data_IF_795952191094
#
_entry.id   IF_795952191094
#
_cell.length_a   1.000
_cell.length_b   1.000
_cell.length_c   1.000
_cell.angle_alpha   90.00
_cell.angle_beta   90.00
_cell.angle_gamma   90.00
#
_symmetry.space_group_name_H-M   'P 1'
#
loop_
_entity.id
_entity.type
_entity.pdbx_description
1 polymer ?
#
# COMPACT_ATOMS: atom_id res chain seq x y z
N UNK A 1 -6.54 -29.57 -26.29
CA UNK A 1 -4.64 -29.47 -26.77
C UNK A 1 -3.77 -28.96 -25.66
N UNK A 2 -2.89 -29.44 -25.10
CA UNK A 2 -2.38 -28.70 -23.76
C UNK A 2 -0.98 -27.68 -24.26
N UNK A 3 -1.32 -26.94 -23.08
CA UNK A 3 -0.05 -26.12 -22.72
C UNK A 3 -0.45 -25.23 -21.30
N UNK A 4 -0.08 -26.20 -20.44
CA UNK A 4 0.53 -26.04 -19.28
C UNK A 4 1.48 -26.22 -18.93
N UNK A 5 2.53 -25.89 -19.84
CA UNK A 5 4.15 -25.71 -19.57
C UNK A 5 4.63 -24.60 -19.53
N UNK A 6 4.66 -23.82 -18.67
CA UNK A 6 5.52 -22.41 -18.21
C UNK A 6 4.95 -21.66 -16.71
N UNK A 7 5.16 -22.96 -15.57
CA UNK A 7 5.16 -22.46 -14.53
C UNK A 7 6.68 -22.81 -13.92
N UNK A 8 7.66 -22.95 -14.12
CA UNK A 8 8.70 -23.76 -14.06
C UNK A 8 10.05 -23.01 -13.93
N UNK A 9 10.14 -21.36 -14.51
CA UNK A 9 11.07 -20.01 -14.49
C UNK A 9 11.53 -19.63 -13.65
N UNK A 10 10.62 -19.25 -12.54
CA UNK A 10 10.74 -18.77 -11.50
C UNK A 10 11.36 -18.94 -10.25
N UNK A 11 11.23 -20.75 -9.99
CA UNK A 11 11.84 -21.15 -9.09
C UNK A 11 13.42 -21.48 -9.40
N UNK A 12 13.99 -21.55 -10.72
CA UNK A 12 14.92 -21.99 -10.85
C UNK A 12 16.26 -21.17 -10.82
N UNK A 13 16.11 -19.95 -10.74
CA UNK A 13 17.46 -18.80 -10.12
C UNK A 13 17.67 -18.79 -8.83
N UNK A 14 16.49 -19.81 -7.75
CA UNK A 14 17.11 -19.39 -6.64
C UNK A 14 18.05 -20.56 -6.41
N UNK A 15 17.67 -21.92 -7.66
CA UNK A 15 18.39 -23.16 -6.85
C UNK A 15 19.48 -23.42 -8.09
N UNK A 16 19.88 -22.52 -9.43
CA UNK A 16 21.40 -22.47 -9.76
C UNK A 16 22.41 -21.73 -9.21
N UNK A 17 22.23 -21.15 -8.26
CA UNK A 17 23.31 -20.32 -7.48
C UNK A 17 23.60 -21.54 -5.76
N UNK A 18 22.91 -22.71 -6.13
CA UNK A 18 23.42 -23.79 -5.34
C UNK A 18 24.31 -24.67 -5.06
N UNK A 19 25.16 -24.64 -6.24
CA UNK A 19 26.74 -25.51 -6.68
C UNK A 19 27.73 -24.36 -6.06
N UNK A 20 28.58 -24.92 -5.06
CA UNK A 20 29.92 -24.28 -4.47
C UNK A 20 29.94 -23.41 -3.37
N UNK A 21 28.86 -23.41 -2.42
CA UNK A 21 28.88 -22.88 -0.98
C UNK A 21 29.39 -23.52 -0.16
N UNK A 22 30.80 -23.42 0.36
CA UNK A 22 30.76 -24.51 1.25
C UNK A 22 30.69 -24.43 2.94
N UNK A 23 30.06 -25.38 3.73
CA UNK A 23 29.72 -25.36 4.25
C UNK A 23 30.41 -24.21 5.50
N UNK A 24 29.60 -22.54 5.49
CA UNK A 24 30.24 -21.78 6.15
C UNK A 24 29.71 -22.06 7.47
N UNK A 25 30.50 -21.93 8.51
CA UNK A 25 30.09 -22.33 9.80
C UNK A 25 29.02 -21.16 10.48
N UNK A 26 27.90 -21.51 11.02
CA UNK A 26 26.64 -20.92 11.60
C UNK A 26 27.12 -19.82 11.96
N UNK A 27 27.48 -18.67 11.78
CA UNK A 27 27.82 -17.06 12.43
C UNK A 27 28.67 -16.44 11.51
N UNK A 28 29.27 -16.92 10.99
CA UNK A 28 30.51 -16.26 9.96
C UNK A 28 29.71 -16.10 8.31
N UNK A 29 29.51 -14.29 8.46
CA UNK A 29 29.20 -14.02 6.76
C UNK A 29 28.46 -12.43 6.70
N UNK A 30 27.60 -12.71 8.03
CA UNK A 30 26.31 -11.72 7.98
C UNK A 30 27.20 -10.46 9.09
N UNK A 31 26.47 -9.74 8.42
CA UNK A 31 27.15 -8.32 9.43
C UNK A 31 26.06 -8.27 10.66
N UNK A 32 26.85 -8.26 11.54
CA UNK A 32 26.74 -8.79 13.17
C UNK A 32 26.82 -7.19 13.97
N UNK A 33 26.24 -6.11 13.12
CA UNK A 33 26.02 -5.16 13.59
C UNK A 33 25.42 -4.94 14.73
N UNK A 34 25.43 -4.51 15.59
CA UNK A 34 24.62 -3.52 16.94
C UNK A 34 23.58 -3.09 16.93
N UNK A 35 23.70 -2.18 15.24
CA UNK A 35 22.33 -1.37 14.90
C UNK A 35 21.33 -1.80 13.77
N UNK A 36 21.56 -3.13 13.87
CA UNK A 36 20.74 -4.16 13.20
C UNK A 36 19.51 -4.21 13.81
N UNK A 37 18.21 -4.10 13.14
CA UNK A 37 16.88 -4.14 13.06
C UNK A 37 16.56 -6.08 13.08
N UNK A 38 15.36 -6.12 13.47
CA UNK A 38 14.67 -7.13 13.73
C UNK A 38 14.85 -7.85 12.56
N UNK A 39 14.61 -9.25 11.78
CA UNK A 39 14.67 -9.65 10.77
C UNK A 39 13.20 -9.42 10.42
N UNK A 40 13.29 -8.93 9.05
CA UNK A 40 11.96 -8.80 8.37
C UNK A 40 11.49 -10.15 7.58
N UNK A 41 10.17 -9.85 7.35
CA UNK A 41 9.64 -11.15 6.53
C UNK A 41 10.07 -10.46 5.03
N UNK A 42 9.93 -8.83 4.86
CA UNK A 42 10.51 -8.84 3.62
C UNK A 42 10.73 -7.37 3.73
N UNK A 43 12.26 -7.11 3.49
CA UNK A 43 12.61 -5.40 3.29
C UNK A 43 12.25 -4.73 2.15
N UNK A 44 11.67 -4.15 2.68
CA UNK A 44 11.03 -3.21 1.42
C UNK A 44 11.17 -1.85 1.58
N UNK A 45 12.48 -1.58 0.88
CA UNK A 45 13.09 -0.45 0.61
C UNK A 45 12.30 0.33 -0.62
N UNK A 46 12.23 0.25 -1.55
CA UNK A 46 11.20 0.82 -2.66
C UNK A 46 10.17 -0.02 -2.86
N UNK A 47 8.60 0.63 -1.83
CA UNK A 47 7.60 0.11 -2.31
C UNK A 47 6.45 0.43 -1.65
N UNK A 48 5.49 -0.29 -1.12
CA UNK A 48 4.47 0.51 -0.25
C UNK A 48 5.04 -0.02 0.96
N UNK A 49 4.35 0.99 2.11
CA UNK A 49 4.66 1.72 3.46
C UNK A 49 3.52 1.11 4.13
N UNK A 50 3.96 0.58 5.21
CA UNK A 50 3.23 0.13 6.46
C UNK A 50 3.71 0.80 7.69
N UNK A 51 3.91 0.90 8.76
CA UNK A 51 4.16 0.57 10.31
C UNK A 51 5.71 0.39 9.97
N UNK A 52 6.11 -0.68 9.52
CA UNK A 52 7.72 -1.16 9.49
C UNK A 52 8.21 -0.35 8.79
N UNK A 53 8.06 0.45 8.00
CA UNK A 53 8.85 1.79 7.09
C UNK A 53 9.19 2.83 8.53
N UNK A 54 8.85 2.73 9.20
CA UNK A 54 9.61 3.93 10.23
C UNK A 54 11.12 3.34 10.43
N UNK A 55 11.62 1.73 10.47
CA UNK A 55 12.98 1.63 10.05
C UNK A 55 13.23 0.81 9.38
N UNK A 56 12.84 0.38 8.25
CA UNK A 56 13.28 0.04 7.10
C UNK A 56 13.44 1.13 6.04
N UNK A 57 12.59 2.14 5.79
CA UNK A 57 12.65 3.28 4.85
C UNK A 57 11.69 4.24 5.85
N UNK A 58 12.00 5.21 5.92
CA UNK A 58 11.39 6.13 6.79
C UNK A 58 10.69 7.70 6.15
N UNK A 59 11.08 7.17 4.78
CA UNK A 59 10.39 8.47 3.37
C UNK A 59 9.18 7.60 2.73
N UNK A 60 8.90 5.80 3.10
CA UNK A 60 7.99 5.78 2.84
C UNK A 60 6.86 5.96 3.61
N UNK A 61 6.85 6.19 4.72
CA UNK A 61 5.35 6.77 5.88
C UNK A 61 4.86 7.99 4.81
N UNK A 62 6.24 9.35 4.15
CA UNK A 62 4.98 10.14 3.35
C UNK A 62 3.76 9.63 2.64
N UNK A 63 3.71 8.26 2.00
CA UNK A 63 2.97 8.16 1.49
C UNK A 63 1.49 6.83 1.79
N UNK A 64 1.92 7.02 2.96
CA UNK A 64 0.39 6.72 4.15
C UNK A 64 -0.73 7.72 4.34
N UNK A 65 -2.19 6.64 3.81
CA UNK A 65 -3.20 7.35 3.38
C UNK A 65 -3.90 7.12 4.91
N UNK A 66 -3.71 6.35 5.86
CA UNK A 66 -4.39 6.35 7.05
C UNK A 66 -3.06 6.26 7.85
N UNK A 67 -3.88 6.01 9.26
CA UNK A 67 -2.63 5.41 10.84
C UNK A 67 -2.37 3.36 10.16
N UNK A 68 -1.21 3.23 10.21
CA UNK A 68 -0.85 1.76 9.62
C UNK A 68 0.11 1.37 11.19
N UNK A 69 -0.24 0.11 11.38
CA UNK A 69 0.35 -0.47 12.66
C UNK A 69 0.97 -1.92 11.96
N UNK A 70 2.18 -2.36 12.57
CA UNK A 70 3.06 -3.68 12.44
C UNK A 70 3.47 -3.99 13.50
N UNK A 71 3.11 -5.23 13.54
CA UNK A 71 3.83 -6.41 14.56
C UNK A 71 4.57 -7.01 13.85
N UNK A 72 6.10 -7.44 13.97
CA UNK A 72 6.83 -8.28 13.66
C UNK A 72 7.94 -9.02 14.98
N UNK A 73 8.09 -10.39 14.51
CA UNK A 73 8.79 -11.33 15.18
C UNK A 73 9.31 -12.50 14.62
N UNK A 74 10.62 -12.68 14.47
CA UNK A 74 11.78 -13.04 14.08
C UNK A 74 12.90 -13.92 15.01
N UNK A 75 13.07 -15.39 14.24
CA UNK A 75 13.11 -16.34 15.46
C UNK A 75 14.66 -16.82 14.52
N UNK A 76 15.64 -16.93 14.92
CA UNK A 76 17.27 -17.57 14.83
C UNK A 76 17.35 -19.01 15.51
N UNK A 77 17.47 -19.65 15.06
CA UNK A 77 18.31 -20.92 15.81
C UNK A 77 19.84 -20.00 16.63
N UNK A 78 20.14 -20.70 17.46
CA UNK A 78 21.19 -20.75 18.46
C UNK A 78 22.59 -20.58 17.59
N UNK A 79 22.61 -21.96 16.79
CA UNK A 79 23.59 -22.06 15.74
C UNK A 79 23.66 -21.19 14.47
N UNK A 80 22.64 -20.23 14.25
CA UNK A 80 22.63 -19.18 12.72
C UNK A 80 24.08 -18.55 13.55
N UNK A 81 23.97 -18.03 14.66
CA UNK A 81 24.94 -16.83 15.05
C UNK A 81 23.99 -15.30 15.12
N UNK A 82 23.06 -15.32 14.57
CA UNK A 82 22.46 -14.18 13.75
C UNK A 82 21.78 -13.22 15.06
N UNK A 83 21.78 -11.78 14.71
CA UNK A 83 21.07 -10.83 15.34
C UNK A 83 20.00 -10.53 15.36
N UNK A 84 19.63 -10.90 14.53
CA UNK A 84 17.73 -10.19 13.63
C UNK A 84 16.83 -10.76 14.98
N UNK A 85 16.77 -12.03 15.28
CA UNK A 85 15.88 -12.22 16.51
C UNK A 85 15.44 -11.53 17.39
N UNK A 86 13.53 -11.53 17.64
CA UNK A 86 13.30 -10.55 18.36
C UNK A 86 11.77 -10.50 17.92
N UNK A 87 11.58 -9.45 18.79
CA UNK A 87 10.12 -8.88 18.13
C UNK A 87 9.79 -7.45 18.30
N UNK A 88 8.96 -6.79 17.50
CA UNK A 88 9.30 -5.57 17.54
C UNK A 88 7.53 -4.86 17.11
N UNK A 89 7.18 -3.58 17.28
CA UNK A 89 5.81 -2.89 17.27
C UNK A 89 6.26 -1.97 16.76
N UNK A 90 5.46 -1.31 15.45
CA UNK A 90 6.06 -0.31 14.77
C UNK A 90 4.20 0.55 14.36
N UNK A 91 4.32 1.98 14.24
CA UNK A 91 3.11 2.75 14.21
C UNK A 91 3.82 3.84 13.37
N UNK A 92 3.02 3.96 12.16
CA UNK A 92 2.78 4.85 11.18
C UNK A 92 1.69 5.74 11.14
N UNK A 93 1.91 6.82 10.90
CA UNK A 93 0.37 8.03 11.75
C UNK A 93 0.56 9.27 10.79
N UNK A 94 0.33 9.58 9.92
CA UNK A 94 0.13 10.47 8.37
C UNK A 94 -0.41 11.54 9.41
N UNK A 95 0.23 12.96 9.12
CA UNK A 95 -0.16 13.87 9.51
C UNK A 95 -0.84 14.99 8.88
N UNK A 96 -2.36 15.09 8.30
CA UNK A 96 -3.26 15.80 7.48
C UNK A 96 -4.68 16.32 8.57
N UNK A 97 -5.24 17.17 8.44
CA UNK A 97 -6.78 17.64 8.91
C UNK A 97 -7.60 17.23 7.65
N UNK A 98 -7.79 15.93 7.77
CA UNK A 98 -8.98 15.06 6.92
C UNK A 98 -10.14 15.39 7.25
N UNK A 99 -10.78 16.33 8.32
CA UNK A 99 -11.87 17.18 8.83
C UNK A 99 -11.88 17.89 7.80
N UNK A 100 -10.69 18.90 7.76
CA UNK A 100 -10.61 20.23 6.99
C UNK A 100 -10.35 19.79 5.45
N UNK A 101 -10.54 19.10 4.90
CA UNK A 101 -9.63 18.54 3.42
C UNK A 101 -8.47 18.43 3.28
N UNK A 102 -7.86 18.89 4.23
CA UNK A 102 -6.38 18.97 3.92
C UNK A 102 -5.51 17.84 3.94
N UNK A 103 -5.04 17.52 2.83
CA UNK A 103 -4.11 16.45 2.44
C UNK A 103 -2.59 16.41 3.51
N UNK A 104 -2.50 14.94 3.81
CA UNK A 104 -1.15 14.63 4.73
C UNK A 104 0.01 15.85 4.46
N UNK A 105 0.71 16.47 4.99
CA UNK A 105 1.57 16.90 4.64
C UNK A 105 3.03 16.42 5.23
N UNK A 106 2.70 15.69 6.47
CA UNK A 106 4.08 14.84 7.06
C UNK A 106 3.40 13.36 7.31
N UNK A 107 4.25 12.44 7.77
CA UNK A 107 4.30 11.45 8.79
C UNK A 107 5.17 11.18 9.20
N UNK A 108 4.20 10.52 11.19
CA UNK A 108 5.35 10.23 12.07
C UNK A 108 5.42 8.98 12.40
N UNK A 109 6.89 8.83 12.48
CA UNK A 109 6.75 6.89 12.96
C UNK A 109 7.06 6.73 13.91
N UNK A 110 6.69 5.68 14.92
CA UNK A 110 6.93 5.12 16.32
C UNK A 110 8.07 3.67 16.09
N UNK A 111 8.85 3.18 16.56
CA UNK A 111 9.03 1.87 16.47
C UNK A 111 10.03 1.41 17.72
N UNK A 112 9.62 0.71 18.23
CA UNK A 112 9.50 -0.29 19.22
C UNK A 112 10.33 -2.14 19.11
N UNK A 113 11.65 -2.16 19.31
CA UNK A 113 12.29 -3.36 18.81
C UNK A 113 12.56 -4.34 20.28
N UNK A 114 12.30 -5.19 20.58
CA UNK A 114 13.20 -6.33 21.73
C UNK A 114 13.87 -7.28 20.87
N UNK A 115 15.16 -6.95 20.74
CA UNK A 115 16.43 -8.10 20.00
C UNK A 115 17.21 -8.99 21.27
N UNK A 116 17.08 -10.16 21.05
CA UNK A 116 17.60 -11.37 21.10
C UNK A 116 18.54 -12.19 20.31
N UNK A 117 20.13 -11.22 20.13
CA UNK A 117 21.01 -11.70 19.20
C UNK A 117 21.20 -13.41 19.67
N UNK A 118 21.80 -13.85 18.84
CA UNK A 118 22.04 -15.28 19.49
C UNK A 118 23.42 -15.00 19.48
N UNK A 119 24.37 -16.02 21.03
CA UNK A 119 25.24 -16.06 21.00
C UNK A 119 26.52 -16.95 20.30
N UNK A 120 27.59 -16.08 19.72
CA UNK A 120 28.19 -16.92 19.15
C UNK A 120 29.85 -17.19 19.61
N UNK A 121 29.85 -16.42 21.05
CA UNK A 121 31.12 -16.22 22.28
C UNK A 121 30.56 -17.54 22.78
N UNK A 122 31.52 -18.61 23.16
CA UNK A 122 31.52 -19.32 24.61
C UNK A 122 31.94 -19.14 25.75
N UNK A 123 32.82 -16.96 25.99
CA UNK A 123 33.33 -16.98 26.83
C UNK A 123 31.87 -15.97 27.79
N UNK A 124 32.19 -15.72 28.92
CA UNK A 124 31.59 -15.73 29.56
C UNK A 124 31.42 -13.67 29.75
N UNK A 125 32.22 -13.45 29.61
CA UNK A 125 32.77 -11.78 29.31
C UNK A 125 31.86 -10.98 27.98
N UNK A 126 32.16 -12.22 27.02
CA UNK A 126 31.22 -11.67 25.77
C UNK A 126 29.65 -11.15 25.95
N UNK A 127 29.18 -9.77 25.78
CA UNK A 127 27.93 -8.92 26.57
C UNK A 127 27.58 -8.49 25.47
N UNK A 128 28.23 -8.55 24.19
CA UNK A 128 27.50 -7.92 22.88
C UNK A 128 26.66 -8.40 22.60
N UNK A 129 26.32 -9.63 23.02
CA UNK A 129 25.28 -10.61 22.05
C UNK A 129 23.96 -10.70 22.98
N UNK A 130 23.63 -9.90 23.80
CA UNK A 130 22.74 -10.21 25.46
C UNK A 130 21.96 -9.03 24.78
N UNK A 131 20.61 -9.51 25.09
CA UNK A 131 19.90 -9.16 24.66
C UNK A 131 19.12 -7.48 25.13
N UNK A 132 18.66 -6.48 24.35
CA UNK A 132 18.60 -4.93 23.99
C UNK A 132 17.43 -4.46 23.67
N UNK A 133 17.17 -3.07 23.77
CA UNK A 133 16.13 -2.56 22.77
C UNK A 133 16.74 -1.39 21.97
N UNK A 134 15.89 -1.26 21.17
CA UNK A 134 15.97 0.03 20.47
C UNK A 134 14.67 0.40 20.16
N UNK A 135 14.41 1.72 20.22
CA UNK A 135 13.16 3.17 20.18
C UNK A 135 14.02 3.72 18.99
N UNK A 136 13.12 3.75 18.34
CA UNK A 136 12.83 4.79 16.37
C UNK A 136 12.25 5.58 16.41
N UNK A 137 12.36 6.97 16.04
CA UNK A 137 11.44 7.89 15.49
C UNK A 137 11.42 8.01 14.21
N UNK A 138 10.57 8.38 13.35
CA UNK A 138 10.64 8.74 12.37
C UNK A 138 9.87 9.99 11.70
N UNK A 139 10.61 10.88 10.59
CA UNK A 139 9.77 11.74 10.53
C UNK A 139 9.54 11.41 8.79
N UNK A 140 8.47 11.95 8.19
CA UNK A 140 8.80 11.88 6.75
C UNK A 140 7.70 13.01 6.37
N UNK A 141 8.20 13.74 4.90
CA UNK A 141 7.71 14.44 4.43
C UNK A 141 7.58 14.40 2.96
N UNK A 142 6.73 14.00 2.30
CA UNK A 142 6.00 13.90 1.27
C UNK A 142 6.23 15.24 0.48
N UNK A 143 7.06 15.86 -0.68
CA UNK A 143 7.31 16.55 -1.63
C UNK A 143 6.58 16.75 -2.72
N UNK A 144 5.01 16.29 -2.61
CA UNK A 144 3.87 15.92 -3.81
C UNK A 144 4.40 17.54 -4.49
N UNK A 145 4.07 18.54 -3.95
CA UNK A 145 3.75 20.01 -4.63
C UNK A 145 5.14 20.66 -5.23
N UNK A 146 6.22 20.10 -5.12
CA UNK A 146 7.62 20.09 -6.38
C UNK A 146 7.55 19.15 -7.09
N UNK A 147 7.64 17.73 -6.62
CA UNK A 147 7.91 16.38 -7.30
C UNK A 147 6.59 15.44 -7.09
N UNK A 148 5.80 15.11 -8.01
CA UNK A 148 4.83 13.75 -7.38
C UNK A 148 5.32 12.54 -7.32
N UNK A 149 5.33 11.90 -6.27
CA UNK A 149 5.32 10.61 -6.08
C UNK A 149 7.31 11.27 -5.23
N UNK A 150 7.59 12.16 -5.46
CA UNK A 150 8.63 12.11 -3.89
C UNK A 150 8.25 12.30 -2.59
N UNK A 151 9.43 11.61 -1.79
CA UNK A 151 8.91 12.11 -0.30
C UNK A 151 10.68 11.82 0.20
N UNK A 152 10.62 12.27 1.45
CA UNK A 152 11.71 12.43 2.27
C UNK A 152 11.70 11.96 3.66
N UNK A 153 12.91 11.12 4.44
CA UNK A 153 12.29 10.55 5.73
C UNK A 153 13.75 10.64 6.49
N UNK A 154 13.33 10.77 7.41
CA UNK A 154 14.62 10.89 8.64
C UNK A 154 14.15 10.18 9.43
N UNK A 155 15.21 9.04 10.50
CA UNK A 155 14.94 7.77 11.76
C UNK A 155 16.20 8.43 13.00
N UNK A 156 15.36 8.73 13.62
CA UNK A 156 16.14 8.53 14.97
C UNK A 156 16.28 7.44 16.07
N UNK A 157 17.16 6.75 15.99
CA UNK A 157 17.17 5.23 16.72
C UNK A 157 17.94 5.51 18.15
N UNK A 158 17.39 4.94 19.12
CA UNK A 158 18.17 5.17 20.71
C UNK A 158 18.30 3.26 20.69
N UNK A 159 19.52 2.91 21.26
CA UNK A 159 19.64 1.79 21.51
C UNK A 159 19.66 1.62 23.15
N UNK A 160 19.38 0.79 23.97
CA UNK A 160 19.57 0.58 25.07
C UNK A 160 19.44 -0.67 25.55
N UNK A 161 20.35 -1.16 26.85
CA UNK A 161 19.80 -2.10 27.58
C UNK A 161 20.74 -2.30 29.20
N UNK A 162 20.33 -2.90 29.93
CA UNK A 162 20.58 -2.90 31.54
C UNK A 162 21.45 -4.07 31.39
N UNK A 163 21.34 -5.40 30.82
CA UNK A 163 22.64 -6.13 30.44
C UNK A 163 23.32 -6.01 29.76
N UNK A 164 23.27 -5.34 28.01
CA UNK A 164 24.22 -5.43 27.22
C UNK A 164 24.86 -3.73 27.24
N UNK A 165 26.05 -3.69 27.86
CA UNK A 165 26.56 -2.57 27.92
C UNK A 165 26.90 -1.73 26.53
N UNK A 166 27.49 -2.85 25.70
CA UNK A 166 28.41 -2.37 24.36
C UNK A 166 26.86 -1.20 23.81
N UNK A 167 25.66 -1.33 23.65
CA UNK A 167 24.57 -0.63 22.82
C UNK A 167 23.81 0.40 23.94
N UNK A 168 24.30 0.44 25.19
CA UNK A 168 23.66 1.21 26.13
C UNK A 168 23.74 3.00 25.63
N UNK A 169 22.53 3.68 24.59
CA UNK A 169 23.07 5.00 24.76
C UNK A 169 23.56 5.18 23.61
N UNK A 170 23.88 4.12 22.50
CA UNK A 170 23.62 3.85 21.42
C UNK A 170 22.40 5.12 20.43
N UNK A 171 23.14 6.27 19.91
CA UNK A 171 22.16 6.88 19.26
C UNK A 171 22.61 6.60 17.52
N UNK A 172 21.31 6.01 16.68
CA UNK A 172 21.45 6.55 15.19
C UNK A 172 21.02 7.26 14.61
N UNK A 173 21.38 7.61 13.19
CA UNK A 173 20.53 8.86 12.67
C UNK A 173 20.35 8.40 11.30
N UNK A 174 19.19 8.13 10.81
CA UNK A 174 18.93 7.76 9.14
C UNK A 174 18.55 8.34 8.32
N UNK A 175 18.79 9.09 7.26
CA UNK A 175 18.16 9.43 6.21
C UNK A 175 18.03 8.76 4.94
N UNK A 176 16.69 9.23 4.22
CA UNK A 176 15.96 8.21 3.49
C UNK A 176 15.46 9.40 2.07
N UNK A 177 14.87 8.76 0.45
CA UNK A 177 14.55 9.15 -0.21
C UNK A 177 13.31 7.91 -0.82
N UNK A 178 12.27 8.65 -1.15
CA UNK A 178 11.68 7.21 -1.97
C UNK A 178 11.06 8.58 -3.57
N UNK A 179 10.89 7.80 -4.15
CA UNK A 179 10.43 8.12 -5.52
C UNK A 179 9.78 7.40 -5.72
N UNK A 180 8.46 7.46 -6.39
CA UNK A 180 6.97 6.42 -6.94
C UNK A 180 7.13 7.22 -8.33
N UNK A 181 7.93 7.45 -9.24
CA UNK A 181 7.72 7.39 -10.69
C UNK A 181 6.22 7.50 -11.05
N UNK A 182 6.01 6.29 -11.28
CA UNK A 182 4.75 6.13 -12.03
C UNK A 182 4.28 4.53 -11.30
N UNK A 183 2.88 3.86 -11.79
CA UNK A 183 2.51 2.82 -10.98
C UNK A 183 3.64 1.64 -10.87
N UNK A 184 4.08 1.79 -12.44
CA UNK A 184 5.10 0.16 -12.59
C UNK A 184 6.96 0.15 -12.00
N UNK A 185 7.25 1.84 -11.47
CA UNK A 185 7.76 1.45 -11.00
C UNK A 185 8.49 3.08 -9.77
N UNK A 186 9.02 2.14 -9.06
CA UNK A 186 9.50 3.28 -7.50
C UNK A 186 11.06 2.65 -7.02
N UNK A 187 11.58 3.91 -6.73
CA UNK A 187 13.25 4.07 -6.05
C UNK A 187 12.79 4.10 -4.93
N UNK A 188 14.01 3.35 -4.04
CA UNK A 188 14.40 4.20 -2.48
C UNK A 188 15.75 4.42 -2.27
N UNK A 189 16.04 5.00 -1.36
CA UNK A 189 17.77 4.59 -0.94
C UNK A 189 17.50 5.25 0.79
N UNK A 190 18.30 4.32 1.43
CA UNK A 190 18.44 4.63 2.73
C UNK A 190 19.57 4.95 2.91
N UNK A 191 20.09 6.52 3.89
CA UNK A 191 21.38 6.05 4.35
C UNK A 191 21.59 5.89 5.40
N UNK A 192 21.94 4.87 6.18
CA UNK A 192 22.12 4.50 7.80
C UNK A 192 23.40 4.62 8.44
N UNK A 193 23.01 5.09 9.85
CA UNK A 193 24.46 5.79 10.45
C UNK A 193 25.07 7.15 10.00
N UNK A 194 24.23 7.89 9.26
CA UNK A 194 24.77 9.09 9.18
C UNK A 194 25.78 9.67 10.27
N UNK A 195 25.22 9.69 10.83
CA UNK A 195 26.49 10.09 12.66
C UNK A 195 27.49 9.15 12.69
N UNK A 196 27.50 8.22 12.06
CA UNK A 196 28.67 7.00 12.41
C UNK A 196 29.01 6.61 13.54
N UNK A 197 27.81 5.81 14.38
CA UNK A 197 27.64 5.54 15.79
C UNK A 197 28.49 4.58 16.36
N UNK A 198 28.50 4.57 17.51
CA UNK A 198 29.79 4.41 18.02
C UNK A 198 29.05 3.23 19.78
N UNK A 199 29.32 1.45 19.06
CA UNK A 199 29.00 0.82 20.18
C UNK A 199 29.94 0.58 21.04
N UNK A 200 30.54 0.25 22.45
CA UNK A 200 31.24 -0.12 23.22
C UNK A 200 31.68 -0.57 24.80
N UNK A 201 32.53 -0.80 25.22
CA UNK A 201 32.41 -0.77 26.76
C UNK A 201 33.94 -0.60 27.06
N UNK A 202 34.01 0.03 28.24
CA UNK A 202 35.19 0.36 29.05
C UNK A 202 36.44 0.19 28.17
N UNK A 203 36.88 1.25 27.53
CA UNK A 203 37.76 1.70 26.35
C UNK A 203 37.78 0.63 25.34
N UNK A 204 37.15 -0.08 25.02
CA UNK A 204 37.29 -1.45 23.65
C UNK A 204 35.61 -0.32 22.95
N UNK A 205 36.02 0.26 21.70
CA UNK A 205 35.02 0.66 21.15
C UNK A 205 34.61 0.37 19.08
N UNK A 206 33.47 -0.16 19.12
CA UNK A 206 33.25 -0.60 17.61
C UNK A 206 32.89 0.81 17.00
N UNK A 207 33.11 1.51 15.83
CA UNK A 207 32.74 2.47 15.22
C UNK A 207 31.86 2.10 13.83
N UNK A 208 30.70 2.12 13.88
CA UNK A 208 29.61 1.62 12.40
C UNK A 208 29.77 2.41 11.60
N UNK A 209 30.46 1.93 10.26
CA UNK A 209 30.67 3.05 9.31
C UNK A 209 28.78 3.47 8.46
N UNK A 210 28.78 4.75 7.92
CA UNK A 210 27.73 4.88 7.14
C UNK A 210 27.18 3.46 5.84
N UNK A 211 25.69 3.32 5.48
CA UNK A 211 26.00 2.58 4.76
C UNK A 211 24.31 2.74 3.60
N UNK A 212 24.48 2.93 2.57
CA UNK A 212 23.56 2.70 1.62
C UNK A 212 22.81 1.88 1.53
N UNK A 213 21.69 1.43 1.07
CA UNK A 213 20.81 0.99 0.66
C UNK A 213 19.46 1.15 -0.40
N UNK A 214 19.81 1.11 -1.58
CA UNK A 214 19.61 1.31 -2.70
C UNK A 214 18.61 0.66 -3.20
N UNK A 215 17.28 0.53 -3.66
CA UNK A 215 16.87 -0.22 -4.18
C UNK A 215 15.81 0.06 -5.44
N UNK A 216 15.40 -0.44 -6.35
CA UNK A 216 14.32 -0.56 -7.22
C UNK A 216 13.80 -0.82 -7.62
N UNK A 217 11.90 -0.87 -6.98
CA UNK A 217 10.87 -2.02 -7.64
C UNK A 217 10.21 -1.53 -9.08
N UNK A 218 9.84 -2.58 -9.22
CA UNK A 218 8.73 -2.51 -10.37
C UNK A 218 7.64 -3.69 -9.92
N UNK A 219 6.91 -3.33 -11.02
CA UNK A 219 5.32 -3.84 -11.07
C UNK A 219 4.97 -3.76 -12.40
N UNK A 220 5.10 -5.01 -13.03
CA UNK A 220 4.88 -5.05 -14.89
C UNK A 220 3.76 -4.82 -15.04
N UNK A 221 2.53 -5.27 -13.60
CA UNK A 221 0.82 -4.88 -14.44
C UNK A 221 0.41 -3.86 -13.51
N UNK A 222 2.17 -2.53 -13.31
CA UNK A 222 1.09 -1.68 -12.14
C UNK A 222 0.30 -1.67 -11.57
N UNK A 223 0.28 -2.51 -10.62
CA UNK A 223 -0.33 -3.56 -10.15
C UNK A 223 0.61 -4.58 -9.29
N UNK A 224 0.39 -4.85 -7.34
CA UNK A 224 0.82 -5.51 -6.68
C UNK A 224 0.57 -6.93 -7.23
N UNK A 225 0.14 -8.16 -7.91
CA UNK A 225 0.40 -8.63 -8.12
C UNK A 225 1.42 -9.28 -8.89
N UNK A 226 2.53 -8.46 -9.24
CA UNK A 226 3.84 -8.72 -9.23
C UNK A 226 4.79 -8.33 -8.80
N UNK A 227 5.65 -8.12 -7.67
CA UNK A 227 6.43 -6.98 -7.36
C UNK A 227 7.84 -7.31 -7.18
N UNK A 228 8.60 -7.43 -8.16
CA UNK A 228 9.98 -6.95 -8.00
C UNK A 228 10.90 -6.18 -7.14
N UNK A 229 11.65 -6.37 -6.49
CA UNK A 229 12.50 -5.15 -5.93
C UNK A 229 14.54 -5.53 -6.09
N UNK A 230 14.83 -5.12 -6.96
CA UNK A 230 16.35 -5.15 -6.71
C UNK A 230 17.53 -4.15 -6.05
N UNK A 231 18.12 -4.43 -5.33
CA UNK A 231 18.76 -3.18 -4.14
C UNK A 231 20.21 -3.63 -3.61
N UNK A 232 20.60 -3.17 -2.36
CA UNK A 232 21.46 -4.15 -1.76
C UNK A 232 22.34 -3.37 -0.88
N UNK A 233 22.57 -3.24 0.09
CA UNK A 233 23.67 -2.47 1.26
C UNK A 233 25.05 -2.35 0.63
N UNK A 234 25.80 -1.23 0.47
CA UNK A 234 26.58 -0.97 0.60
C UNK A 234 27.20 -0.20 1.46
N UNK A 235 28.44 -0.50 2.04
CA UNK A 235 28.96 0.53 2.70
C UNK A 235 30.98 0.99 2.10
N UNK A 236 30.80 1.99 1.79
CA UNK A 236 31.80 2.48 0.90
C UNK A 236 33.24 2.47 2.00
N UNK A 237 33.17 2.47 3.40
CA UNK A 237 33.93 2.99 3.88
C UNK A 237 34.04 1.65 4.95
N UNK A 238 35.70 1.35 5.07
CA UNK A 238 36.03 -0.31 5.85
C UNK A 238 36.40 0.47 7.09
N UNK A 239 36.18 -0.09 8.42
CA UNK A 239 36.89 0.08 9.82
C UNK A 239 38.23 -0.88 9.61
N UNK A 240 39.14 -0.46 9.97
CA UNK A 240 40.32 -0.91 9.35
C UNK A 240 40.68 -2.08 10.45
N UNK A 241 40.39 -2.68 10.99
CA UNK A 241 40.65 -3.37 12.60
C UNK A 241 39.64 -4.92 12.87
N UNK A 242 39.15 -5.91 11.75
CA UNK A 242 39.01 -6.50 11.86
C UNK A 242 38.37 -7.45 10.65
N UNK A 243 39.44 -8.95 11.50
CA UNK A 243 39.63 -10.48 10.22
C UNK A 243 37.96 -10.84 9.76
N UNK A 244 37.32 -10.27 10.18
CA UNK A 244 35.72 -10.68 9.70
C UNK A 244 34.89 -9.25 9.33
N UNK A 245 35.71 -8.53 8.11
CA UNK A 245 35.11 -7.67 7.74
C UNK A 245 34.32 -7.65 6.40
N UNK A 246 32.80 -7.67 6.91
CA UNK A 246 31.96 -8.08 5.54
C UNK A 246 32.10 -7.83 4.12
N UNK A 247 31.90 -7.96 3.11
CA UNK A 247 32.35 -7.35 1.98
C UNK A 247 31.38 -6.03 1.84
N UNK A 248 32.35 -4.88 1.05
CA UNK A 248 31.83 -3.48 0.59
C UNK A 248 30.23 -3.33 0.25
N UNK A 249 29.68 -4.81 -0.12
CA UNK A 249 28.57 -4.45 -1.36
C UNK A 249 27.76 -5.62 -0.55
N UNK A 250 26.51 -5.85 -0.30
CA UNK A 250 25.68 -6.75 -0.25
C UNK A 250 24.08 -6.98 -1.39
N UNK A 251 24.20 -7.38 -2.33
CA UNK A 251 22.86 -7.43 -3.19
C UNK A 251 21.98 -8.05 -2.84
N UNK A 252 20.68 -7.43 -3.09
CA UNK A 252 19.51 -7.91 -2.39
C UNK A 252 18.29 -7.66 -3.63
N UNK A 253 17.72 -9.12 -3.72
CA UNK A 253 16.72 -9.07 -5.04
C UNK A 253 15.29 -10.04 -4.02
N UNK A 254 14.16 -9.24 -3.88
CA UNK A 254 12.96 -9.74 -3.92
C UNK A 254 11.64 -9.76 -5.14
N UNK A 255 10.76 -10.70 -4.44
CA UNK A 255 9.77 -11.02 -5.11
C UNK A 255 8.53 -11.09 -4.85
N UNK A 256 7.29 -10.62 -5.08
CA UNK A 256 6.47 -11.05 -4.66
C UNK A 256 5.30 -11.29 -5.57
N UNK A 257 4.36 -11.90 -5.30
CA UNK A 257 3.19 -12.33 -6.18
C UNK A 257 1.92 -12.32 -5.60
N UNK A 258 0.90 -12.24 -5.63
CA UNK A 258 -0.47 -11.65 -5.32
C UNK A 258 -1.77 -12.19 -5.86
N UNK A 259 -2.67 -12.98 -5.74
CA UNK A 259 -3.64 -13.31 -6.91
C UNK A 259 -4.85 -13.13 -6.18
N UNK A 260 -5.72 -11.83 -5.00
CA UNK A 260 -6.65 -11.79 -4.63
C UNK A 260 -6.23 -11.75 -3.11
N UNK A 261 -6.47 -11.87 -2.10
CA UNK A 261 -6.23 -11.99 -0.95
C UNK A 261 -4.58 -12.81 -0.48
N UNK A 262 -4.04 -13.64 -1.29
CA UNK A 262 -3.50 -14.59 -1.01
C UNK A 262 -2.21 -14.18 -2.32
N UNK A 263 -0.73 -14.50 -1.45
CA UNK A 263 0.32 -14.27 -2.31
C UNK A 263 1.65 -14.64 -1.25
N UNK A 264 2.54 -15.10 -2.64
CA UNK A 264 4.15 -15.43 -1.97
C UNK A 264 4.98 -14.54 -1.97
N UNK A 265 5.57 -14.88 -1.14
CA UNK A 265 7.06 -13.79 -1.06
C UNK A 265 8.62 -14.44 -1.22
N UNK A 266 9.54 -13.78 -1.90
CA UNK A 266 10.75 -14.20 -1.50
C UNK A 266 11.70 -13.40 -1.51
N UNK A 267 12.91 -13.50 -0.94
CA UNK A 267 14.12 -12.91 -0.70
C UNK A 267 15.22 -13.01 -0.29
N UNK A 268 16.29 -12.84 -1.31
CA UNK A 268 17.58 -13.18 -1.29
C UNK A 268 18.76 -12.18 -0.70
N UNK A 269 19.72 -12.44 0.12
CA UNK A 269 20.56 -11.20 0.08
C UNK A 269 22.15 -12.00 0.50
N UNK A 270 22.78 -11.61 -0.46
CA UNK A 270 24.04 -12.04 -1.16
C UNK A 270 25.20 -11.58 0.09
N UNK A 271 26.24 -12.32 0.28
CA UNK A 271 26.86 -11.37 1.32
C UNK A 271 28.43 -12.37 1.07
N UNK A 272 29.53 -11.37 1.30
CA UNK A 272 30.73 -12.06 1.13
C UNK A 272 31.27 -11.69 2.03
N UNK A 273 32.61 -12.64 2.79
CA UNK A 273 33.84 -12.75 4.21
C UNK A 273 35.02 -12.92 3.45
N UNK A 274 36.04 -11.83 3.97
CA UNK A 274 37.85 -11.99 3.79
C UNK A 274 38.12 -13.12 4.85
N UNK A 275 37.98 -14.73 4.90
CA UNK A 275 38.82 -15.51 5.76
C UNK A 275 40.71 -15.05 5.50
N UNK A 276 40.85 -14.88 6.22
CA UNK A 276 42.55 -14.28 6.60
C UNK A 276 43.30 -15.69 5.88
N UNK A 277 42.86 -16.77 5.78
CA UNK A 277 43.51 -17.96 5.15
C UNK A 277 43.11 -18.55 3.88
N UNK A 278 41.94 -18.31 3.64
CA UNK A 278 40.64 -19.03 2.61
C UNK A 278 40.42 -18.44 1.56
N UNK A 279 40.82 -17.20 1.31
CA UNK A 279 39.61 -15.83 0.29
C UNK A 279 38.52 -15.85 0.63
N UNK A 280 37.88 -15.01 -0.50
CA UNK A 280 36.60 -14.47 -0.87
C UNK A 280 35.56 -15.65 -0.38
N UNK A 281 34.81 -16.10 0.85
CA UNK A 281 33.57 -16.74 1.02
C UNK A 281 31.87 -16.36 0.27
N UNK A 282 31.68 -16.86 -0.66
CA UNK A 282 30.31 -16.05 -1.29
C UNK A 282 29.15 -16.89 -0.55
N UNK A 283 28.36 -16.59 0.42
CA UNK A 283 26.69 -16.77 1.40
C UNK A 283 26.13 -15.85 0.68
N UNK A 284 24.53 -16.67 1.04
CA UNK A 284 23.38 -15.85 0.37
C UNK A 284 22.42 -16.57 1.65
N UNK A 285 21.75 -15.49 2.10
CA UNK A 285 20.42 -15.26 3.02
C UNK A 285 19.44 -15.76 2.16
N UNK A 286 17.72 -16.17 2.37
CA UNK A 286 17.29 -16.46 1.81
C UNK A 286 15.92 -16.19 2.87
N UNK A 287 14.55 -16.19 2.32
CA UNK A 287 13.40 -16.02 3.39
C UNK A 287 12.41 -15.80 2.41
N UNK A 288 11.49 -17.16 2.54
CA UNK A 288 10.13 -17.21 1.45
C UNK A 288 9.01 -17.83 2.15
N UNK A 289 7.64 -17.22 1.74
CA UNK A 289 6.35 -17.29 2.13
C UNK A 289 5.60 -17.30 2.08
N UNK A 290 4.30 -16.63 2.70
CA UNK A 290 2.99 -16.82 2.45
C UNK A 290 2.88 -15.27 2.84
N UNK A 291 1.60 -14.19 2.16
CA UNK A 291 0.77 -13.52 2.53
C UNK A 291 -0.80 -13.35 2.16
N UNK A 292 -1.23 -13.08 3.54
CA UNK A 292 -2.79 -12.98 3.58
C UNK A 292 -3.21 -11.60 3.59
N UNK A 293 -3.47 -10.82 2.69
CA UNK A 293 -3.99 -9.02 2.57
C UNK A 293 -5.64 -9.25 2.67
N UNK A 294 -5.73 -8.89 3.39
CA UNK A 294 -6.96 -8.32 3.71
C UNK A 294 -7.31 -6.65 3.81
N UNK A 295 -8.39 -6.02 3.40
CA UNK A 295 -8.26 -4.45 3.16
C UNK A 295 -7.82 -3.79 4.55
N UNK A 296 -7.68 -4.14 5.54
CA UNK A 296 -7.31 -3.49 6.55
C UNK A 296 -6.15 -4.32 7.57
N UNK A 297 -6.30 -5.83 7.33
CA UNK A 297 -4.93 -6.61 8.16
C UNK A 297 -4.38 -7.26 7.00
N UNK A 298 -3.12 -7.77 7.34
CA UNK A 298 -2.37 -8.42 6.64
C UNK A 298 -1.58 -9.45 7.43
N UNK A 299 -1.00 -9.94 6.71
CA UNK A 299 -0.42 -11.48 7.38
C UNK A 299 0.98 -11.95 6.56
N UNK A 300 1.86 -11.81 7.05
CA UNK A 300 3.43 -12.48 6.06
C UNK A 300 3.56 -13.24 6.84
N UNK A 301 4.75 -13.86 6.29
CA UNK A 301 5.32 -14.83 6.96
C UNK A 301 6.06 -15.95 6.88
N UNK A 302 7.67 -16.58 6.51
CA UNK A 302 7.41 -17.35 6.26
C UNK A 302 9.17 -18.04 7.26
N UNK A 303 9.77 -19.86 6.52
CA UNK A 303 11.05 -19.79 7.32
C UNK A 303 12.01 -18.91 6.29
N UNK A 304 13.23 -18.89 6.81
CA UNK A 304 14.41 -18.32 6.65
C UNK A 304 16.37 -18.87 7.16
N UNK A 305 16.76 -18.61 5.89
CA UNK A 305 17.88 -19.52 6.19
C UNK A 305 19.29 -19.26 5.73
N UNK A 306 20.46 -20.08 5.56
CA UNK A 306 21.49 -19.75 4.77
C UNK A 306 21.47 -20.63 3.54
N UNK A 307 21.69 -20.57 2.35
CA UNK A 307 21.95 -21.85 1.37
C UNK A 307 21.74 -23.12 1.91
N UNK A 308 20.75 -23.91 1.67
CA UNK A 308 20.92 -25.31 2.60
C UNK A 308 21.03 -25.48 3.90
N UNK A 309 20.11 -24.47 4.28
CA UNK A 309 19.77 -24.86 5.60
C UNK A 309 18.71 -23.73 6.04
N UNK A 310 17.60 -24.39 6.70
CA UNK A 310 16.53 -23.75 7.41
C UNK A 310 16.74 -23.33 9.31
N UNK A 311 17.46 -22.32 9.32
CA UNK A 311 17.98 -21.62 10.65
C UNK A 311 17.36 -20.19 11.33
N UNK A 312 15.51 -20.18 10.51
CA UNK A 312 15.33 -19.34 11.44
C UNK A 312 13.90 -19.04 11.00
N UNK A 313 13.27 -18.20 10.93
CA UNK A 313 12.20 -17.19 10.28
C UNK A 313 11.34 -16.04 11.10
N UNK A 314 10.56 -15.09 10.00
CA UNK A 314 9.78 -14.05 10.60
C UNK A 314 8.59 -14.27 10.19
N UNK A 315 7.69 -13.47 10.96
CA UNK A 315 6.37 -13.50 10.63
C UNK A 315 5.66 -11.66 11.14
N UNK A 316 4.76 -10.87 10.78
CA UNK A 316 4.00 -9.65 10.45
C UNK A 316 2.60 -10.18 10.40
N UNK A 317 2.48 -9.36 11.18
CA UNK A 317 0.63 -8.93 11.02
C UNK A 317 0.77 -7.25 11.19
N UNK A 318 0.01 -6.85 9.88
CA UNK A 318 -0.45 -5.66 9.84
C UNK A 318 -2.04 -5.03 10.02
N UNK A 319 -1.86 -3.82 10.82
CA UNK A 319 -3.25 -3.78 11.01
C UNK A 319 -3.47 -1.86 10.81
N UNK A 320 -4.15 -1.36 9.59
CA UNK A 320 -4.04 -0.44 8.75
C UNK A 320 -5.67 -0.03 8.80
N UNK A 321 -5.83 1.35 9.11
CA UNK A 321 -7.03 2.00 8.91
C UNK A 321 -7.31 2.48 7.29
N UNK A 322 -6.37 2.55 6.67
CA UNK A 322 -6.29 2.85 5.36
C UNK A 322 -7.01 1.08 4.48
N UNK A 323 -7.68 1.46 3.86
CA UNK A 323 -8.01 0.35 2.87
C UNK A 323 -6.71 -0.15 1.30
N UNK A 324 -6.33 -1.31 1.98
CA UNK A 324 -5.11 -2.15 1.48
C UNK A 324 -5.79 -2.12 -0.02
N UNK A 325 -5.66 -2.20 -1.32
CA UNK A 325 -6.07 -2.69 -2.66
C UNK A 325 -5.40 -4.05 -3.04
N UNK A 326 -6.39 -5.25 -3.04
CA UNK A 326 -6.31 -6.23 -2.83
C UNK A 326 -5.93 -6.57 -4.35
N UNK A 327 -4.47 -7.47 -4.13
CA UNK A 327 -4.10 -7.97 -5.67
C UNK A 327 -4.94 -8.51 -6.72
N UNK A 328 -6.15 -8.11 -7.12
CA UNK A 328 -7.21 -8.52 -7.88
C UNK A 328 -6.70 -7.60 -8.74
N UNK A 329 -6.26 -8.47 -10.25
CA UNK A 329 -6.85 -8.07 -12.01
C UNK A 329 -8.13 -7.33 -11.84
N UNK A 330 -7.71 -5.62 -12.55
CA UNK A 330 -8.80 -4.63 -12.71
C UNK A 330 -9.69 -5.75 -13.76
N UNK A 331 -11.51 -5.42 -13.57
CA UNK A 331 -12.21 -5.68 -14.53
C UNK A 331 -11.47 -5.52 -15.61
N UNK A 332 -11.77 -6.56 -16.47
CA UNK A 332 -11.29 -6.35 -18.11
C UNK A 332 -12.12 -5.31 -18.68
N UNK A 333 -13.53 -4.65 -17.94
CA UNK A 333 -14.37 -4.03 -19.12
C UNK A 333 -14.92 -3.12 -18.08
N UNK A 334 -14.93 -1.30 -18.12
CA UNK A 334 -15.86 -0.65 -17.64
C UNK A 334 -16.61 -0.21 -18.72
N UNK A 335 -18.34 -0.44 -18.71
CA UNK A 335 -19.15 0.05 -19.54
C UNK A 335 -19.52 1.43 -18.96
N UNK A 336 -19.27 2.73 -19.73
CA UNK A 336 -19.40 3.89 -19.74
C UNK A 336 -20.79 4.57 -20.48
N UNK A 337 -21.81 5.01 -19.52
CA UNK A 337 -23.07 5.22 -20.49
C UNK A 337 -22.73 6.85 -20.15
N UNK A 338 -23.56 7.49 -21.10
CA UNK A 338 -23.93 8.77 -21.08
C UNK A 338 -25.04 9.25 -21.34
N UNK A 339 -25.93 10.10 -20.45
CA UNK A 339 -27.56 9.66 -20.51
C UNK A 339 -28.08 10.96 -21.54
N UNK A 340 -27.11 11.84 -22.13
CA UNK A 340 -27.29 12.30 -23.39
C UNK A 340 -27.55 11.73 -24.42
N UNK A 341 -26.88 10.55 -24.69
CA UNK A 341 -26.89 9.71 -25.97
C UNK A 341 -28.56 8.87 -26.08
N UNK A 342 -28.81 8.68 -25.02
CA UNK A 342 -30.16 7.66 -24.71
C UNK A 342 -31.02 8.16 -24.57
N UNK A 343 -31.54 9.76 -24.95
CA UNK A 343 -32.74 10.34 -25.01
C UNK A 343 -33.71 9.74 -25.67
N UNK A 344 -35.05 9.89 -25.06
CA UNK A 344 -36.46 9.20 -25.66
C UNK A 344 -36.52 7.98 -25.47
N UNK A 345 -37.92 7.58 -25.74
CA UNK A 345 -38.49 6.01 -24.99
C UNK A 345 -37.77 5.21 -25.53
N UNK A 346 -37.54 5.29 -27.31
CA UNK A 346 -36.63 3.74 -27.71
C UNK A 346 -35.20 3.75 -27.87
N UNK A 347 -34.65 5.00 -27.11
CA UNK A 347 -33.39 4.91 -26.72
C UNK A 347 -33.21 4.62 -25.36
N UNK A 348 -34.26 4.77 -24.59
CA UNK A 348 -34.01 4.89 -23.27
C UNK A 348 -34.23 3.13 -22.89
N UNK A 349 -35.48 2.21 -23.98
CA UNK A 349 -35.28 0.75 -23.49
C UNK A 349 -34.22 0.22 -24.18
N UNK A 350 -33.96 0.69 -25.24
CA UNK A 350 -32.68 -0.23 -26.11
C UNK A 350 -31.48 0.09 -24.84
N UNK A 351 -31.19 0.98 -23.71
CA UNK A 351 -30.73 1.65 -22.58
C UNK A 351 -30.64 0.27 -21.36
N UNK A 352 -31.58 0.32 -21.15
CA UNK A 352 -31.86 -0.89 -20.29
C UNK A 352 -31.66 -2.50 -20.59
N UNK A 353 -32.01 -2.85 -22.01
CA UNK A 353 -31.70 -3.97 -22.33
C UNK A 353 -30.22 -4.04 -22.48
N UNK A 354 -29.59 -3.74 -23.05
CA UNK A 354 -28.39 -3.31 -23.02
C UNK A 354 -27.47 -3.56 -21.65
N UNK A 355 -27.98 -2.96 -20.28
CA UNK A 355 -27.35 -2.95 -18.99
C UNK A 355 -28.07 -4.46 -18.64
N UNK A 356 -28.89 -4.92 -19.17
CA UNK A 356 -29.76 -6.54 -18.30
C UNK A 356 -28.46 -7.42 -19.38
N UNK A 357 -28.42 -7.54 -20.88
CA UNK A 357 -27.48 -8.50 -21.45
C UNK A 357 -26.27 -7.92 -20.79
N UNK A 358 -25.33 -7.22 -20.36
CA UNK A 358 -24.03 -7.08 -19.44
C UNK A 358 -23.67 -8.62 -18.77
N UNK A 359 -23.02 -8.99 -18.98
CA UNK A 359 -22.40 -10.07 -17.85
C UNK A 359 -22.43 -10.03 -16.05
N UNK A 360 -22.58 -10.76 -15.70
CA UNK A 360 -22.23 -10.88 -14.23
C UNK A 360 -20.81 -10.36 -13.51
N UNK A 361 -20.80 -9.30 -12.55
CA UNK A 361 -19.95 -8.93 -12.41
C UNK A 361 -19.01 -7.45 -13.10
N UNK A 362 -19.83 -6.87 -13.91
CA UNK A 362 -19.64 -5.90 -15.02
C UNK A 362 -19.71 -5.01 -14.01
N UNK A 363 -19.08 -3.38 -14.29
CA UNK A 363 -18.53 -2.23 -14.07
C UNK A 363 -19.51 -0.99 -14.59
N UNK A 364 -20.29 -0.91 -14.73
CA UNK A 364 -21.08 0.86 -14.83
C UNK A 364 -20.79 1.65 -14.45
N UNK A 365 -20.37 3.03 -15.35
CA UNK A 365 -20.13 4.55 -15.35
C UNK A 365 -21.38 5.28 -15.96
N UNK A 366 -22.19 5.70 -15.11
CA UNK A 366 -23.73 6.41 -15.34
C UNK A 366 -23.27 7.98 -15.42
N UNK A 367 -22.98 8.64 -16.65
CA UNK A 367 -22.94 10.32 -16.77
C UNK A 367 -24.39 10.50 -16.58
N UNK A 368 -24.84 11.44 -15.63
CA UNK A 368 -26.08 11.85 -15.81
C UNK A 368 -26.38 13.32 -16.69
N UNK A 369 -25.06 13.67 -16.78
CA UNK A 369 -25.44 15.15 -17.59
C UNK A 369 -26.27 15.04 -18.82
N UNK A 370 -27.11 15.71 -19.22
CA UNK A 370 -27.84 15.93 -20.32
C UNK A 370 -28.67 14.55 -20.13
N UNK A 371 -28.94 13.86 -19.38
CA UNK A 371 -30.08 12.57 -20.05
C UNK A 371 -31.50 13.38 -19.70
N UNK A 372 -32.62 12.07 -20.12
CA UNK A 372 -34.14 12.17 -20.04
C UNK A 372 -34.27 12.14 -18.30
N UNK A 373 -34.79 12.84 -17.65
CA UNK A 373 -35.19 12.93 -16.11
C UNK A 373 -36.60 13.03 -15.62
N UNK A 374 -37.53 12.64 -16.73
CA UNK A 374 -38.84 11.85 -16.59
C UNK A 374 -39.10 10.91 -15.36
N UNK A 375 -39.88 11.23 -14.64
CA UNK A 375 -39.86 10.17 -13.20
C UNK A 375 -40.15 8.53 -13.59
N UNK A 376 -40.88 8.59 -14.58
CA UNK A 376 -41.11 7.15 -15.47
C UNK A 376 -39.08 6.42 -15.62
N UNK A 377 -39.35 7.18 -16.68
CA UNK A 377 -37.52 6.99 -16.95
C UNK A 377 -36.54 6.71 -16.15
N UNK A 378 -36.82 7.79 -14.93
CA UNK A 378 -35.85 7.31 -13.94
C UNK A 378 -35.90 6.19 -13.06
N UNK A 379 -37.23 5.54 -13.01
CA UNK A 379 -37.63 4.34 -12.21
C UNK A 379 -37.31 3.48 -13.04
N UNK A 380 -37.99 3.23 -14.30
CA UNK A 380 -37.23 2.40 -15.33
C UNK A 380 -35.79 1.89 -14.95
N UNK A 381 -34.96 3.06 -15.55
CA UNK A 381 -33.62 3.27 -15.61
C UNK A 381 -32.86 2.94 -14.31
N UNK A 382 -33.43 3.30 -12.84
CA UNK A 382 -33.07 3.03 -11.65
C UNK A 382 -33.45 1.38 -11.28
N UNK A 383 -34.39 0.70 -11.70
CA UNK A 383 -34.56 -0.82 -11.38
C UNK A 383 -33.61 -1.59 -12.03
N UNK A 384 -33.51 -1.25 -13.41
CA UNK A 384 -31.95 -2.19 -14.24
C UNK A 384 -30.60 -1.52 -13.73
N UNK A 385 -30.70 -0.51 -12.90
CA UNK A 385 -29.33 -0.74 -12.04
C UNK A 385 -29.35 -1.57 -10.93
N UNK A 386 -30.31 -1.72 -9.91
CA UNK A 386 -30.28 -2.81 -8.98
C UNK A 386 -30.62 -4.06 -9.24
N UNK A 387 -30.85 -4.42 -10.61
CA UNK A 387 -30.56 -5.65 -11.04
C UNK A 387 -29.66 -5.77 -11.34
N UNK A 388 -28.70 -5.10 -12.37
CA UNK A 388 -27.48 -5.06 -11.87
C UNK A 388 -26.60 -5.67 -11.15
N UNK A 389 -26.94 -5.03 -10.11
CA UNK A 389 -25.98 -4.77 -8.61
C UNK A 389 -26.82 -6.26 -8.02
N UNK A 390 -27.39 -6.51 -8.16
CA UNK A 390 -27.79 -8.02 -8.11
C UNK A 390 -27.52 -8.57 -8.64
N UNK A 391 -27.09 -9.35 -9.79
CA UNK A 391 -26.06 -9.69 -10.29
C UNK A 391 -24.01 -9.48 -10.26
N UNK A 392 -24.14 -9.19 -9.24
CA UNK A 392 -23.09 -9.15 -8.50
C UNK A 392 -21.84 -7.65 -9.16
N UNK A 393 -22.95 -7.11 -10.02
CA UNK A 393 -22.46 -5.64 -10.96
C UNK A 393 -22.06 -4.52 -9.62
N UNK A 394 -21.13 -3.33 -10.40
CA UNK A 394 -20.75 -1.96 -9.90
C UNK A 394 -21.39 -1.32 -10.42
N UNK A 395 -22.35 -0.11 -9.79
CA UNK A 395 -22.84 1.11 -10.14
C UNK A 395 -21.68 2.21 -10.04
N UNK A 396 -21.45 3.02 -10.87
CA UNK A 396 -20.82 4.37 -10.33
C UNK A 396 -21.55 5.24 -10.58
N UNK A 397 -22.35 6.72 -10.55
CA UNK A 397 -22.88 7.70 -11.20
C UNK A 397 -21.78 8.72 -10.80
N UNK A 398 -21.90 9.72 -12.11
CA UNK A 398 -21.07 10.81 -11.99
C UNK A 398 -22.24 11.81 -12.29
N UNK A 399 -22.05 12.26 -11.29
CA UNK A 399 -22.84 13.43 -11.12
C UNK A 399 -22.37 15.65 -12.00
N UNK A 400 -22.91 15.40 -12.89
CA UNK A 400 -22.45 17.38 -13.54
C UNK A 400 -23.60 18.28 -12.90
N UNK A 401 -23.75 18.46 -11.93
CA UNK A 401 -24.89 18.49 -11.34
C UNK A 401 -26.38 18.32 -11.39
N UNK A 402 -27.92 18.29 -11.41
CA UNK A 402 -28.81 18.27 -11.60
C UNK A 402 -29.78 18.25 -10.33
N UNK A 403 -31.09 17.43 -11.07
CA UNK A 403 -32.00 17.38 -10.43
C UNK A 403 -32.59 16.47 -9.50
N UNK A 404 -33.53 16.62 -8.39
CA UNK A 404 -33.82 15.54 -7.63
C UNK A 404 -34.10 13.89 -8.26
N UNK A 405 -34.65 14.45 -9.33
CA UNK A 405 -34.62 13.04 -10.67
C UNK A 405 -33.25 12.69 -10.69
N UNK A 406 -32.36 13.53 -10.76
CA UNK A 406 -30.92 13.15 -11.58
C UNK A 406 -30.74 12.12 -10.25
N UNK A 407 -30.49 12.94 -9.21
CA UNK A 407 -30.15 12.53 -7.42
C UNK A 407 -30.75 10.98 -7.29
N UNK A 408 -31.91 10.64 -7.40
CA UNK A 408 -32.39 9.78 -7.53
C UNK A 408 -32.55 8.46 -7.95
N UNK A 409 -32.35 9.04 -9.29
CA UNK A 409 -31.47 7.81 -10.39
C UNK A 409 -29.63 7.43 -9.50
N UNK A 410 -29.30 8.39 -8.99
CA UNK A 410 -28.00 8.41 -8.95
C UNK A 410 -27.88 7.92 -7.21
N UNK A 411 -28.90 7.78 -6.58
CA UNK A 411 -28.60 7.03 -4.94
C UNK A 411 -29.31 5.54 -5.25
N UNK A 412 -29.58 4.55 -6.88
CA UNK A 412 -29.03 3.33 -6.99
C UNK A 412 -27.53 2.90 -6.74
N UNK A 413 -26.58 4.00 -7.25
CA UNK A 413 -25.12 3.00 -7.11
C UNK A 413 -24.21 3.21 -5.95
N UNK A 414 -23.73 1.97 -6.36
CA UNK A 414 -22.68 2.29 -5.27
C UNK A 414 -21.85 3.41 -4.98
N UNK A 415 -21.40 4.01 -5.82
CA UNK A 415 -21.02 4.80 -5.51
C UNK A 415 -21.37 5.61 -6.51
N UNK A 416 -21.55 7.52 -5.69
CA UNK A 416 -21.85 8.67 -6.44
C UNK A 416 -20.38 9.35 -6.37
N UNK A 417 -20.02 9.98 -7.64
CA UNK A 417 -19.04 11.34 -7.45
C UNK A 417 -19.68 12.30 -8.28
N UNK A 418 -19.50 13.53 -7.80
CA UNK A 418 -20.06 14.92 -8.11
C UNK A 418 -19.06 15.98 -8.37
N UNK A 419 -19.36 16.74 -9.48
CA UNK A 419 -18.33 17.58 -9.80
C UNK A 419 -18.01 18.60 -8.90
N UNK A 420 -17.27 19.42 -8.24
CA UNK A 420 -17.24 20.14 -6.97
C UNK A 420 -17.75 21.33 -7.15
N UNK A 421 -18.05 22.47 -8.57
CA UNK A 421 -18.60 23.36 -8.89
C UNK A 421 -19.67 23.40 -9.22
N UNK A 422 -20.56 22.24 -9.32
CA UNK A 422 -22.11 21.77 -9.84
C UNK A 422 -22.92 21.45 -8.89
N UNK A 423 -24.21 22.59 -8.96
CA UNK A 423 -25.19 22.46 -7.99
C UNK A 423 -26.30 21.56 -8.17
N UNK A 424 -26.61 20.65 -6.95
CA UNK A 424 -27.87 19.47 -6.82
C UNK A 424 -28.83 20.39 -6.55
N UNK A 425 -29.94 20.27 -7.11
CA UNK A 425 -31.17 20.97 -7.27
C UNK A 425 -31.85 19.82 -6.33
N UNK A 426 -31.72 19.32 -5.44
CA UNK A 426 -32.64 18.59 -4.61
C UNK A 426 -33.75 19.09 -3.08
N UNK A 427 -34.46 20.16 -4.01
CA UNK A 427 -35.27 20.56 -3.37
C UNK A 427 -36.83 20.25 -2.96
N UNK A 428 -36.75 19.22 -3.36
CA UNK A 428 -38.32 18.96 -3.21
C UNK A 428 -38.63 18.99 -4.73
N UNK A 429 -40.65 18.39 -4.25
CA UNK A 429 -41.25 18.16 -5.54
C UNK A 429 -42.41 19.52 -5.27
N UNK A 430 -42.43 20.35 -6.76
CA UNK A 430 -43.55 21.29 -6.78
C UNK A 430 -44.53 21.60 -7.53
N UNK A 431 -45.76 21.08 -7.91
CA UNK A 431 -46.35 21.79 -8.31
C UNK A 431 -47.17 22.89 -8.51
N UNK A 432 -46.67 24.50 -9.52
CA UNK A 432 -46.86 25.29 -9.32
C UNK A 432 -48.76 25.12 -10.84
N UNK A 433 -49.61 25.71 -10.55
CA UNK A 433 -50.48 26.00 -11.67
C UNK A 433 -50.97 27.74 -11.76
N UNK A 434 -51.16 28.11 -12.78
CA UNK A 434 -51.13 29.41 -12.62
C UNK A 434 -52.46 29.45 -13.24
N UNK A 435 -53.60 30.65 -12.60
CA UNK A 435 -55.15 31.19 -13.21
C UNK A 435 -55.00 32.67 -13.60
N UNK A 436 -55.78 32.43 -14.66
CA UNK A 436 -55.82 33.74 -15.46
C UNK A 436 -57.27 34.25 -16.16
N UNK A 437 -58.20 34.03 -15.27
CA UNK A 437 -59.52 34.59 -15.48
C UNK A 437 -59.98 35.92 -15.12
N UNK A 438 -59.31 36.42 -14.15
CA UNK A 438 -59.16 37.70 -13.51
C UNK A 438 -58.36 38.37 -14.93
N UNK A 439 -57.03 38.40 -15.14
CA UNK A 439 -56.47 38.91 -16.36
C UNK A 439 -57.22 38.75 -17.94
N UNK A 440 -57.49 37.38 -17.65
CA UNK A 440 -58.75 37.66 -19.04
C UNK A 440 -59.88 38.77 -19.03
N UNK A 441 -60.59 38.30 -17.99
CA UNK A 441 -61.88 39.59 -17.47
C UNK A 441 -61.65 41.14 -17.76
N UNK A 442 -59.99 41.56 -17.01
CA UNK A 442 -59.68 42.88 -17.61
C UNK A 442 -58.98 43.36 -18.91
N UNK A 443 -59.29 41.80 -20.00
CA UNK A 443 -58.77 42.18 -21.49
C UNK A 443 -59.97 42.45 -21.96
N UNK A 444 -61.25 42.05 -21.60
CA UNK A 444 -62.15 42.18 -22.23
C UNK A 444 -62.70 40.29 -22.82
N UNK A 445 -61.53 39.48 -22.42
CA UNK A 445 -62.12 38.22 -23.01
C UNK A 445 -62.30 37.07 -21.66
N UNK A 446 -62.94 36.25 -22.32
CA UNK A 446 -63.54 34.65 -21.34
C UNK A 446 -63.36 33.54 -22.07
N UNK A 447 -63.24 32.68 -21.35
CA UNK A 447 -62.67 31.38 -21.77
C UNK A 447 -63.84 30.25 -21.44
N UNK A 448 -64.50 29.51 -22.86
CA UNK A 448 -66.22 28.74 -22.73
C UNK A 448 -65.25 27.58 -23.06
N UNK A 449 -65.31 26.45 -22.25
CA UNK A 449 -65.00 24.98 -21.85
C UNK A 449 -65.85 24.23 -21.58
N UNK A 450 -65.93 23.17 -22.98
CA UNK A 450 -66.67 22.07 -22.14
C UNK A 450 -66.01 20.97 -21.66
N UNK A 451 -66.19 20.49 -20.83
CA UNK A 451 -65.74 19.79 -19.60
C UNK A 451 -67.05 18.44 -19.49
N UNK A 452 -66.13 17.23 -19.91
CA UNK A 452 -66.85 16.25 -19.46
C UNK A 452 -66.17 15.51 -18.11
N UNK A 453 -66.65 15.55 -16.80
CA UNK A 453 -65.98 14.62 -15.99
C UNK A 453 -65.56 15.95 -14.73
N UNK A 454 -65.67 15.44 -13.64
CA UNK A 454 -65.07 16.77 -12.42
C UNK A 454 -63.92 17.12 -12.34
N UNK A 455 -62.99 15.63 -12.94
CA UNK A 455 -61.32 15.47 -12.72
C UNK A 455 -60.82 16.76 -13.69
N UNK A 456 -61.28 16.68 -14.99
CA UNK A 456 -60.65 17.54 -15.67
C UNK A 456 -60.30 18.92 -15.90
N UNK A 457 -59.39 18.78 -14.72
CA UNK A 457 -59.09 20.56 -14.46
C UNK A 457 -58.33 20.80 -14.92
N UNK A 458 -58.00 20.92 -16.32
CA UNK A 458 -56.92 22.11 -17.01
C UNK A 458 -57.67 23.31 -17.40
N UNK A 459 -58.90 23.04 -17.86
CA UNK A 459 -59.85 24.60 -18.19
C UNK A 459 -59.94 25.35 -16.65
N UNK A 460 -59.40 25.28 -15.63
CA UNK A 460 -59.74 25.66 -14.47
C UNK A 460 -58.73 27.29 -14.50
N UNK A 461 -57.92 26.76 -14.88
CA UNK A 461 -56.64 27.97 -14.50
C UNK A 461 -57.07 28.93 -15.49
N UNK A 462 -58.30 28.81 -16.68
CA UNK A 462 -58.80 30.19 -17.50
C UNK A 462 -60.53 30.62 -17.14
N UNK A 463 -61.11 29.58 -15.77
CA UNK A 463 -62.30 29.84 -15.73
C UNK A 463 -62.34 30.33 -13.76
N UNK A 464 -61.02 30.11 -13.45
CA UNK A 464 -60.38 30.57 -12.40
C UNK A 464 -59.77 31.64 -11.99
#
# INVERSE_FOLDING_TARGET
MPRLRRASVVLGVALYLGASAAAAAPGVGERRSHLRDLDHPSTVIAGEADGAATVMNPSNLGFLRGLSGALEGAYTSPSSGRRGAGAGAFLGIPLGLRALGVAPFAALGVGYQVLVPQRVSLSPVDTGDLRFHKLSLALAIPLVRWVKGLSVGLTYSRLFSRQNPWVQGVDQLDLALTYRADRHVALGLVVRGVNTPRAGIGGTSQVYPLELDPEVAIRPFGQRTLEIGIGGRIAPMRPHFTPLSPAPWQPRARASFAVGNLGLFSEVELFAFQRQDAGDLLSARWIAGLTVDLPHVGLQGGPSGLVGAVDGGAARLRLSLERHDVAAPRPREVVRIALRDHRGDRKLAGLIDTLEALPAGSVVVIETRGGDTKWAHVEELREALVRLQGRSGKVVAYLEGGSLATYYLASAADRIVAHPERRLGITGIHVQVFYYADLLARLGARGEFLRIAEHKARPESFER
#
